data_IF_882409474375
#
_entry.id   IF_882409474375
#
_cell.length_a   1.000
_cell.length_b   1.000
_cell.length_c   1.000
_cell.angle_alpha   90.00
_cell.angle_beta   90.00
_cell.angle_gamma   90.00
#
_symmetry.space_group_name_H-M   'P 1'
#
loop_
_entity.id
_entity.type
_entity.pdbx_description
1 polymer ?
#
# COMPACT_ATOMS: atom_id res chain seq x y z
N UNK A 1 -6.45 -14.10 9.87
CA UNK A 1 -6.37 -13.22 10.57
C UNK A 1 -5.75 -11.81 10.25
N UNK A 2 -5.98 -10.51 10.88
CA UNK A 2 -5.55 -9.31 9.97
C UNK A 2 -4.69 -9.44 9.66
N UNK A 3 -3.37 -9.17 8.78
CA UNK A 3 -2.45 -8.56 9.00
C UNK A 3 -1.88 -6.64 8.28
N UNK A 4 -1.52 -5.97 8.61
CA UNK A 4 -0.97 -4.83 8.08
C UNK A 4 0.33 -5.05 7.58
N UNK A 5 0.51 -4.27 5.99
CA UNK A 5 1.23 -4.63 5.39
C UNK A 5 1.87 -3.38 5.03
N UNK A 6 3.22 -3.68 4.88
CA UNK A 6 4.48 -1.83 4.75
C UNK A 6 5.24 -2.65 3.89
N UNK A 7 5.69 -1.58 2.68
CA UNK A 7 7.17 -2.35 2.19
C UNK A 7 7.30 -0.80 1.96
N UNK A 8 8.89 -0.74 1.54
CA UNK A 8 9.65 0.46 0.90
C UNK A 8 9.30 0.62 -0.43
N UNK A 9 9.07 -0.69 -1.33
CA UNK A 9 8.93 -0.75 -2.41
C UNK A 9 7.73 0.04 -3.54
N UNK A 10 6.92 0.65 -2.55
CA UNK A 10 5.77 1.69 -2.70
C UNK A 10 5.60 2.58 -2.32
N UNK A 11 5.18 3.25 -2.66
CA UNK A 11 4.53 4.98 -2.01
C UNK A 11 4.06 4.28 -0.67
N UNK A 12 4.77 5.40 0.26
CA UNK A 12 4.22 5.25 1.55
C UNK A 12 2.14 6.17 1.97
N UNK A 13 1.92 4.75 2.49
CA UNK A 13 0.68 5.36 3.07
C UNK A 13 0.88 6.14 4.11
N UNK A 14 -0.20 7.66 3.60
CA UNK A 14 -0.22 8.61 3.89
C UNK A 14 -1.96 9.13 4.48
N UNK A 15 -1.68 9.06 5.74
CA UNK A 15 -3.25 9.04 6.66
C UNK A 15 -3.84 7.20 7.58
N UNK A 16 -5.05 7.60 7.84
CA UNK A 16 -5.41 6.47 7.85
C UNK A 16 -5.76 5.23 7.34
N UNK A 17 -5.03 4.87 6.44
CA UNK A 17 -4.74 3.63 5.44
C UNK A 17 -3.60 2.54 5.69
N UNK A 18 -3.64 1.73 4.93
CA UNK A 18 -2.68 0.96 4.76
C UNK A 18 -2.41 0.22 3.07
N UNK A 19 -0.86 0.38 3.27
CA UNK A 19 -0.28 -0.55 1.51
C UNK A 19 -1.56 -1.62 1.14
N UNK A 20 -1.40 -2.38 2.02
CA UNK A 20 -2.40 -3.54 2.24
C UNK A 20 -2.68 -4.21 2.93
N UNK A 21 -3.53 -5.36 3.03
CA UNK A 21 -4.20 -6.26 4.84
C UNK A 21 -4.18 -6.93 3.85
N UNK A 22 -3.85 -8.51 5.18
CA UNK A 22 -4.22 -10.02 4.49
C UNK A 22 -5.68 -9.96 5.19
N UNK A 23 -6.44 -10.91 4.99
CA UNK A 23 -8.02 -11.95 6.03
C UNK A 23 -7.65 -13.02 5.79
N UNK A 24 -6.74 -13.98 6.48
CA UNK A 24 -6.54 -15.47 6.14
C UNK A 24 -5.61 -15.53 4.54
N UNK A 25 -6.15 -16.16 3.98
CA UNK A 25 -5.45 -16.11 2.54
C UNK A 25 -5.70 -15.22 1.56
N UNK A 26 -6.17 -14.03 2.01
CA UNK A 26 -6.76 -13.10 0.92
C UNK A 26 -6.07 -11.86 1.08
N UNK A 27 -5.35 -11.29 0.02
CA UNK A 27 -4.48 -10.29 -0.08
C UNK A 27 -5.22 -9.20 -0.41
N UNK A 28 -5.21 -8.07 0.25
CA UNK A 28 -6.21 -6.49 -0.43
C UNK A 28 -5.44 -5.77 -0.20
N UNK A 29 -4.98 -5.34 -1.53
CA UNK A 29 -4.20 -3.67 -1.48
C UNK A 29 -5.21 -2.68 -1.91
N UNK A 30 -4.70 -0.97 -0.75
CA UNK A 30 -5.15 -0.18 -1.60
C UNK A 30 -4.88 0.64 -3.25
N UNK A 31 -5.98 1.11 -3.57
CA UNK A 31 -5.33 1.98 -4.65
C UNK A 31 -4.22 2.22 -4.94
N UNK A 32 -3.54 1.64 -6.40
CA UNK A 32 -2.54 2.58 -6.41
C UNK A 32 -2.61 3.75 -7.39
N UNK A 33 -2.20 4.67 -7.45
CA UNK A 33 -1.43 5.81 -8.36
C UNK A 33 -0.88 5.30 -8.65
N UNK A 34 0.10 6.33 -10.26
CA UNK A 34 1.40 5.45 -10.91
C UNK A 34 2.30 6.85 -10.06
N UNK A 35 3.26 6.53 -8.46
CA UNK A 35 3.74 7.20 -7.85
C UNK A 35 4.80 6.58 -7.42
N UNK A 36 6.20 6.89 -8.05
CA UNK A 36 7.40 6.47 -7.23
C UNK A 36 7.36 6.11 -6.07
N UNK A 37 8.34 5.42 -5.41
CA UNK A 37 8.48 4.96 -4.08
C UNK A 37 8.88 6.40 -3.08
N UNK A 38 9.38 7.62 -3.84
CA UNK A 38 9.61 8.60 -2.73
C UNK A 38 7.67 9.48 -3.07
N UNK A 39 6.78 9.11 -3.59
CA UNK A 39 5.51 9.84 -3.61
C UNK A 39 5.54 10.86 -4.79
N UNK A 40 6.66 10.34 -5.96
CA UNK A 40 6.35 11.54 -7.22
C UNK A 40 5.42 10.86 -8.46
N UNK A 41 4.80 11.39 -8.77
CA UNK A 41 3.75 11.54 -9.68
C UNK A 41 4.93 10.80 -10.87
N UNK A 42 4.42 9.99 -11.57
CA UNK A 42 5.04 9.37 -13.09
C UNK A 42 4.05 9.72 -13.90
N UNK A 43 4.09 10.56 -15.07
CA UNK A 43 3.80 11.25 -15.77
C UNK A 43 3.32 9.95 -17.06
#
# INVERSE_FOLDING_TARGET
>A
MKRVINTADAPTAVGAYSQATTNGDLFITAGQLPLTTDGELRD
#
